data_IF_665141693877
#
_entry.id   IF_665141693877
#
_cell.length_a   1.000
_cell.length_b   1.000
_cell.length_c   1.000
_cell.angle_alpha   90.00
_cell.angle_beta   90.00
_cell.angle_gamma   90.00
#
_symmetry.space_group_name_H-M   'P 1'
#
loop_
_entity.id
_entity.type
_entity.pdbx_description
1 polymer ?
#
# COMPACT_ATOMS: atom_id res chain seq x y z
N UNK A 1 5.88 -15.98 12.85
CA UNK A 1 6.96 -15.92 12.49
C UNK A 1 7.90 -17.37 12.25
N UNK A 2 7.30 -18.53 12.89
CA UNK A 2 7.75 -19.39 12.84
C UNK A 2 8.07 -20.29 11.46
N UNK A 3 6.94 -19.96 10.49
CA UNK A 3 6.60 -20.62 8.97
C UNK A 3 8.07 -19.99 8.47
N UNK A 4 8.05 -18.81 8.61
CA UNK A 4 9.23 -17.62 7.26
C UNK A 4 10.60 -18.47 7.92
N UNK A 5 10.76 -18.28 9.48
CA UNK A 5 12.17 -19.28 9.89
C UNK A 5 11.96 -20.52 9.03
N UNK A 6 11.27 -21.65 9.18
CA UNK A 6 11.40 -22.77 8.22
C UNK A 6 11.76 -22.66 7.04
N UNK A 7 11.56 -22.18 6.71
CA UNK A 7 11.32 -21.59 4.61
C UNK A 7 12.97 -20.96 4.70
N UNK A 8 13.21 -20.49 5.03
CA UNK A 8 14.61 -20.05 4.97
C UNK A 8 15.82 -21.26 5.55
N UNK A 9 15.03 -21.81 6.41
CA UNK A 9 16.04 -23.17 6.78
C UNK A 9 16.36 -23.73 5.95
N UNK A 10 14.75 -24.29 5.03
CA UNK A 10 14.90 -25.74 3.85
C UNK A 10 15.90 -25.31 2.69
N UNK A 11 15.14 -23.79 2.40
CA UNK A 11 16.12 -22.54 1.53
C UNK A 11 17.89 -23.32 1.78
N UNK A 12 18.35 -23.28 3.10
CA UNK A 12 20.09 -22.99 2.97
C UNK A 12 20.17 -24.32 3.19
N UNK A 13 19.33 -25.62 3.66
CA UNK A 13 19.56 -26.84 3.71
C UNK A 13 19.17 -27.19 2.00
N UNK A 14 17.71 -26.58 1.14
CA UNK A 14 18.59 -26.98 -0.40
C UNK A 14 20.09 -26.93 -0.91
N UNK A 15 20.69 -25.68 -1.13
CA UNK A 15 21.89 -25.38 -1.61
C UNK A 15 23.00 -26.06 -0.80
N UNK A 16 23.15 -26.33 0.12
CA UNK A 16 23.94 -27.42 0.77
C UNK A 16 24.12 -28.83 0.64
N UNK A 17 22.81 -29.45 0.26
CA UNK A 17 22.54 -30.91 -0.35
C UNK A 17 22.91 -30.69 -2.07
N UNK A 18 22.75 -29.86 -2.57
CA UNK A 18 22.86 -29.44 -3.92
C UNK A 18 24.31 -29.70 -3.92
N UNK A 19 25.05 -28.59 -3.46
CA UNK A 19 26.58 -28.44 -3.25
C UNK A 19 27.50 -30.05 -3.13
N UNK A 20 27.01 -30.77 -2.11
CA UNK A 20 26.73 -32.03 -1.87
C UNK A 20 27.03 -33.34 -3.21
N UNK A 21 25.29 -32.88 -3.40
CA UNK A 21 24.97 -33.92 -4.61
C UNK A 21 26.39 -33.79 -5.90
N UNK A 22 26.58 -32.48 -5.86
CA UNK A 22 27.75 -32.71 -7.33
C UNK A 22 29.08 -33.05 -6.35
N UNK A 23 29.56 -33.14 -5.70
CA UNK A 23 30.65 -33.82 -5.08
C UNK A 23 30.36 -35.61 -4.89
N UNK A 24 29.50 -35.47 -4.65
CA UNK A 24 28.72 -36.84 -4.23
C UNK A 24 28.72 -37.79 -5.54
N UNK A 25 28.92 -37.22 -6.62
CA UNK A 25 28.76 -38.07 -8.37
C UNK A 25 30.31 -37.75 -8.64
N UNK A 26 31.23 -37.23 -7.88
CA UNK A 26 32.70 -37.49 -8.00
C UNK A 26 32.95 -38.96 -7.75
N UNK A 27 32.35 -39.52 -6.59
CA UNK A 27 32.95 -40.75 -5.90
C UNK A 27 32.35 -42.35 -6.19
N UNK A 28 30.55 -41.61 -6.33
CA UNK A 28 30.22 -42.73 -6.67
C UNK A 28 28.95 -42.20 -7.60
N UNK A 29 28.63 -43.12 -8.91
CA UNK A 29 27.64 -42.87 -9.23
C UNK A 29 26.50 -43.01 -8.30
N UNK A 30 25.98 -44.18 -7.75
CA UNK A 30 25.07 -44.65 -6.82
C UNK A 30 24.64 -43.85 -5.51
N UNK A 31 25.78 -42.84 -4.94
CA UNK A 31 25.37 -42.66 -3.95
C UNK A 31 25.38 -40.70 -4.42
N UNK A 32 26.03 -40.20 -5.71
CA UNK A 32 25.35 -39.44 -6.37
C UNK A 32 23.45 -39.19 -6.63
N UNK A 33 23.11 -40.69 -6.87
CA UNK A 33 21.55 -40.59 -7.14
C UNK A 33 21.17 -40.36 -5.79
N UNK A 34 21.23 -41.10 -4.77
CA UNK A 34 20.69 -40.85 -3.10
C UNK A 34 20.81 -39.87 -2.99
N UNK A 35 21.55 -38.66 -3.23
CA UNK A 35 22.14 -37.66 -2.46
C UNK A 35 21.01 -36.54 -3.67
N UNK A 36 20.72 -36.69 -4.56
CA UNK A 36 20.12 -36.01 -5.90
C UNK A 36 18.54 -36.23 -5.50
N UNK A 37 18.15 -37.32 -4.45
CA UNK A 37 17.10 -37.37 -4.00
C UNK A 37 16.37 -36.76 -2.88
N UNK A 38 17.54 -36.53 -1.99
CA UNK A 38 17.72 -36.34 -0.61
C UNK A 38 17.36 -34.56 -1.24
N UNK A 39 18.45 -34.21 -1.56
CA UNK A 39 18.07 -32.65 -2.08
C UNK A 39 16.84 -32.68 -2.71
N UNK A 40 16.36 -32.79 -3.45
CA UNK A 40 14.95 -33.01 -3.83
C UNK A 40 13.68 -32.89 -3.06
N UNK A 41 13.65 -34.16 -2.25
CA UNK A 41 12.70 -33.24 -0.87
C UNK A 41 12.98 -32.42 -0.31
N UNK A 42 14.25 -31.66 -0.19
CA UNK A 42 14.57 -30.46 0.47
C UNK A 42 13.86 -29.46 -0.37
N UNK A 43 13.85 -29.00 -1.09
CA UNK A 43 13.29 -28.09 -2.55
C UNK A 43 11.89 -28.70 -2.94
N UNK A 44 11.41 -30.07 -2.22
CA UNK A 44 9.72 -29.94 -2.34
C UNK A 44 9.29 -29.51 -1.18
N UNK A 45 9.89 -29.67 -0.03
CA UNK A 45 9.78 -28.83 1.45
C UNK A 45 9.67 -27.38 1.70
N UNK A 46 10.72 -26.63 0.85
CA UNK A 46 10.57 -25.40 0.21
C UNK A 46 9.49 -24.72 -0.46
N UNK A 47 9.40 -25.90 -1.27
CA UNK A 47 8.22 -25.36 -2.66
C UNK A 47 6.95 -25.61 -1.71
N UNK A 48 6.57 -26.39 -0.90
CA UNK A 48 5.91 -26.26 -0.11
C UNK A 48 5.30 -24.75 0.83
N UNK A 49 5.97 -24.44 1.40
CA UNK A 49 6.63 -23.30 2.21
C UNK A 49 6.48 -21.76 1.46
N UNK A 50 6.89 -22.21 -0.20
CA UNK A 50 6.84 -20.78 -0.86
C UNK A 50 5.33 -20.91 -1.86
N UNK A 51 4.53 -21.67 -1.50
CA UNK A 51 2.83 -21.54 -2.26
C UNK A 51 2.47 -20.17 -1.13
N UNK A 52 2.51 -19.42 -2.39
CA UNK A 52 1.71 -17.71 -2.32
C UNK A 52 0.54 -18.73 -1.82
N UNK A 53 -0.12 -17.66 -0.62
CA UNK A 53 -1.34 -17.79 0.49
C UNK A 53 -2.30 -17.80 -0.57
N UNK A 54 -2.78 -18.82 -0.99
CA UNK A 54 -4.06 -19.50 -1.45
C UNK A 54 -5.13 -19.33 -0.28
N UNK A 55 -5.69 -18.64 0.28
CA UNK A 55 -6.45 -19.28 1.17
C UNK A 55 -7.40 -20.24 0.61
N UNK A 56 -7.70 -21.11 0.75
CA UNK A 56 -8.85 -21.94 0.55
C UNK A 56 -8.86 -22.23 1.94
N UNK A 57 -10.11 -21.11 2.12
CA UNK A 57 -11.08 -21.57 3.39
C UNK A 57 -12.09 -22.43 2.83
N UNK A 58 -11.92 -23.24 3.80
CA UNK A 58 -12.98 -24.73 4.15
C UNK A 58 -14.42 -23.63 4.33
N UNK A 59 -15.53 -24.35 3.40
CA UNK A 59 -16.44 -23.76 3.83
C UNK A 59 -17.27 -24.75 5.14
N UNK A 60 -17.14 -23.94 6.80
CA UNK A 60 -17.45 -24.23 7.45
C UNK A 60 -18.74 -22.96 8.08
N UNK A 61 -19.90 -23.30 7.72
CA UNK A 61 -21.01 -22.64 8.08
C UNK A 61 -20.82 -21.89 9.50
N UNK A 62 -20.57 -20.89 10.14
CA UNK A 62 -20.42 -20.34 11.19
C UNK A 62 -20.88 -18.40 10.39
N UNK A 63 -21.66 -17.76 10.81
CA UNK A 63 -22.28 -16.36 10.66
C UNK A 63 -21.42 -15.74 11.78
N UNK A 64 -19.97 -15.45 10.98
CA UNK A 64 -18.89 -14.66 11.88
C UNK A 64 -18.88 -13.14 10.45
N UNK A 65 -19.43 -11.99 11.10
CA UNK A 65 -19.14 -10.88 10.61
C UNK A 65 -18.15 -10.63 10.71
N UNK A 66 -17.61 -10.71 9.84
CA UNK A 66 -15.93 -10.34 8.87
C UNK A 66 -15.50 -9.11 8.81
N UNK A 67 -15.04 -8.30 9.87
CA UNK A 67 -14.55 -7.02 9.59
C UNK A 67 -13.44 -6.98 8.41
N UNK A 68 -13.88 -7.00 6.79
CA UNK A 68 -13.26 -6.51 6.11
C UNK A 68 -12.43 -4.98 6.13
N UNK A 69 -11.15 -5.12 5.80
CA UNK A 69 -10.27 -3.70 5.37
C UNK A 69 -9.97 -3.52 3.88
N UNK A 70 -10.54 -2.77 3.39
CA UNK A 70 -9.95 -2.70 1.81
C UNK A 70 -9.46 -1.48 1.76
N UNK A 71 -8.25 -1.35 0.97
CA UNK A 71 -7.24 -0.73 1.45
C UNK A 71 -6.63 -0.23 -0.48
N UNK A 72 -6.43 1.03 -1.40
CA UNK A 72 -6.19 1.38 -2.03
C UNK A 72 -5.74 2.40 -2.57
N UNK A 73 -4.77 3.06 -3.47
CA UNK A 73 -3.92 4.11 -3.68
C UNK A 73 -5.37 4.83 -4.99
N UNK A 74 -5.51 5.54 -4.71
CA UNK A 74 -6.57 6.49 -5.97
C UNK A 74 -5.25 6.87 -7.02
N UNK A 75 -6.62 6.12 -8.54
CA UNK A 75 -5.82 6.52 -9.75
C UNK A 75 -6.02 7.76 -10.37
N UNK A 76 -4.87 8.33 -10.80
CA UNK A 76 -5.45 9.76 -11.91
C UNK A 76 -4.99 10.59 -10.58
N UNK A 77 -4.57 10.94 -9.67
CA UNK A 77 -4.22 12.00 -8.64
C UNK A 77 -3.07 12.59 -9.89
N UNK A 78 -1.90 12.45 -10.43
CA UNK A 78 -1.30 13.40 -10.61
C UNK A 78 -1.43 14.28 -11.79
N UNK A 79 -2.63 14.45 -12.17
CA UNK A 79 -3.44 15.33 -13.12
C UNK A 79 -3.66 16.67 -12.12
N UNK A 80 -2.64 17.94 -13.17
CA UNK A 80 -2.21 19.29 -12.65
C UNK A 80 -3.12 19.84 -11.77
N UNK A 81 -4.94 19.53 -12.15
CA UNK A 81 -5.94 19.95 -11.58
C UNK A 81 -6.45 19.73 -10.00
N UNK A 82 -5.88 18.27 -9.80
CA UNK A 82 -6.12 17.59 -9.01
C UNK A 82 -5.22 17.63 -7.65
N UNK A 83 -3.88 17.81 -8.24
CA UNK A 83 -2.62 18.42 -7.32
C UNK A 83 -2.01 19.72 -7.14
N UNK A 84 -3.76 20.68 -7.74
CA UNK A 84 -3.46 22.16 -7.39
C UNK A 84 -4.36 22.27 -6.38
N UNK A 85 -5.80 21.94 -6.90
CA UNK A 85 -6.63 21.39 -5.31
C UNK A 85 -6.31 20.75 -4.18
N UNK A 86 -5.65 19.69 -4.32
CA UNK A 86 -5.05 19.43 -3.29
C UNK A 86 -3.94 20.12 -2.14
N UNK A 87 -3.14 20.91 -3.22
CA UNK A 87 -2.22 22.22 -2.96
C UNK A 87 -3.17 23.02 -2.12
N UNK A 88 -4.10 24.14 -2.79
CA UNK A 88 -5.00 24.86 -2.24
C UNK A 88 -5.99 24.12 -0.92
N UNK A 89 -5.82 22.94 -0.66
CA UNK A 89 -6.11 22.78 0.23
C UNK A 89 -5.53 22.64 1.73
N UNK A 90 -4.31 22.42 1.49
CA UNK A 90 -3.12 22.59 2.34
C UNK A 90 -3.02 23.92 3.24
N UNK A 91 -2.93 24.46 1.94
CA UNK A 91 -2.73 26.08 1.91
C UNK A 91 -3.54 26.95 3.08
N UNK A 92 -4.40 26.34 2.45
CA UNK A 92 -5.72 27.14 3.67
C UNK A 92 -5.88 26.41 4.80
N UNK A 93 -5.23 25.29 5.14
CA UNK A 93 -5.34 24.99 6.34
C UNK A 93 -4.07 25.37 7.58
N UNK A 94 -2.60 25.56 6.53
CA UNK A 94 -1.49 26.45 7.09
C UNK A 94 -2.03 27.45 7.62
N UNK A 95 -2.61 28.36 6.75
CA UNK A 95 -3.08 30.11 6.73
C UNK A 95 -3.78 30.04 7.82
N UNK A 96 -4.41 28.79 8.23
CA UNK A 96 -5.30 29.21 9.49
C UNK A 96 -4.73 28.17 10.82
N UNK A 97 -3.40 28.09 10.77
CA UNK A 97 -3.02 27.54 11.78
C UNK A 97 -3.34 25.93 12.18
N UNK A 98 -4.11 25.32 11.39
CA UNK A 98 -4.42 23.88 11.53
C UNK A 98 -3.47 22.54 11.50
N UNK A 99 -2.56 23.27 10.61
CA UNK A 99 -1.22 22.71 10.15
C UNK A 99 0.03 23.30 10.31
N UNK A 100 1.03 23.15 11.01
CA UNK A 100 2.32 23.61 10.94
C UNK A 100 3.16 23.26 10.29
N UNK A 101 3.85 24.02 9.20
CA UNK A 101 4.24 23.88 8.28
C UNK A 101 5.96 23.16 8.33
N UNK A 102 6.73 22.39 7.75
CA UNK A 102 7.45 21.69 7.48
C UNK A 102 7.95 21.41 9.07
N UNK A 103 6.81 21.13 9.90
CA UNK A 103 6.94 20.52 11.97
C UNK A 103 7.44 21.26 12.54
N UNK A 104 7.27 22.73 12.00
CA UNK A 104 8.10 23.91 12.51
C UNK A 104 9.26 24.46 12.17
N UNK A 105 9.98 23.56 11.86
CA UNK A 105 11.56 23.61 11.63
C UNK A 105 11.63 25.28 10.66
N UNK A 106 12.60 25.49 11.22
CA UNK A 106 13.36 27.19 10.27
C UNK A 106 14.74 26.11 9.42
N UNK A 107 14.75 26.71 8.56
CA UNK A 107 15.88 26.21 7.54
C UNK A 107 17.15 26.10 8.59
N UNK A 108 17.49 26.81 9.47
CA UNK A 108 18.66 26.22 10.17
C UNK A 108 18.51 25.52 10.77
N UNK A 109 17.34 25.20 11.47
CA UNK A 109 17.00 23.60 12.38
C UNK A 109 17.14 22.70 11.36
N UNK A 110 16.37 22.68 10.01
CA UNK A 110 16.68 21.64 8.99
C UNK A 110 18.01 21.31 8.49
N UNK A 111 19.62 22.03 8.56
CA UNK A 111 20.28 22.46 8.17
C UNK A 111 20.86 21.36 9.55
N UNK A 112 21.01 20.56 9.68
CA UNK A 112 21.99 19.36 10.88
C UNK A 112 22.04 18.05 10.27
N UNK A 113 23.25 17.33 10.71
CA UNK A 113 23.94 16.47 10.56
C UNK A 113 22.65 15.36 10.27
N UNK A 114 21.65 15.61 11.11
CA UNK A 114 20.85 14.15 11.38
C UNK A 114 19.63 14.63 10.46
N UNK A 115 20.02 15.61 9.64
CA UNK A 115 18.67 15.74 8.52
C UNK A 115 18.71 15.34 7.06
N UNK A 116 20.85 15.38 6.90
CA UNK A 116 21.01 15.01 5.86
C UNK A 116 20.53 14.40 4.91
N UNK A 117 19.53 14.26 3.67
CA UNK A 117 19.55 13.37 2.28
C UNK A 117 17.69 12.92 3.12
N UNK A 118 17.28 13.79 4.06
CA UNK A 118 15.95 13.75 4.89
C UNK A 118 15.00 14.77 3.83
N UNK A 119 13.66 14.16 3.39
CA UNK A 119 12.98 15.19 3.10
C UNK A 119 12.04 15.68 3.87
N UNK A 120 12.03 16.65 4.39
CA UNK A 120 10.96 17.46 5.11
C UNK A 120 10.26 17.99 4.69
N UNK A 121 9.06 17.47 4.19
CA UNK A 121 7.76 17.85 3.69
C UNK A 121 7.04 18.92 4.64
N UNK A 122 6.62 19.88 3.55
CA UNK A 122 5.52 20.95 4.48
C UNK A 122 4.41 20.08 4.87
N UNK A 123 3.37 19.76 4.83
CA UNK A 123 2.77 18.70 5.68
C UNK A 123 3.23 17.39 5.92
N UNK A 124 2.29 16.94 7.11
CA UNK A 124 2.63 15.45 7.70
C UNK A 124 2.48 14.49 6.66
N UNK A 125 3.26 13.74 6.60
CA UNK A 125 3.87 12.96 5.73
C UNK A 125 2.41 11.63 6.65
N UNK A 126 1.56 10.79 6.07
CA UNK A 126 0.25 10.79 6.18
C UNK A 126 -1.06 11.56 7.04
N UNK A 127 -1.01 12.67 6.38
CA UNK A 127 -2.11 13.09 6.97
C UNK A 127 -3.90 12.53 6.68
N UNK A 128 -4.36 12.17 7.67
CA UNK A 128 -5.89 11.05 7.70
C UNK A 128 -6.81 12.10 7.64
N UNK A 129 -7.52 11.80 6.70
CA UNK A 129 -8.96 12.94 7.03
C UNK A 129 -10.13 11.11 7.08
N UNK A 130 -10.52 11.40 8.39
CA UNK A 130 -11.36 10.01 8.45
C UNK A 130 -13.02 10.59 8.86
N UNK A 131 -13.52 9.70 8.13
CA UNK A 131 -15.39 10.07 7.73
C UNK A 131 -16.23 8.74 8.02
N UNK A 132 -17.12 8.95 8.89
CA UNK A 132 -18.59 7.68 8.59
C UNK A 132 -18.52 8.53 6.93
N UNK A 133 -19.20 7.18 6.12
CA UNK A 133 -19.55 7.32 4.96
C UNK A 133 -20.64 7.98 4.48
N UNK A 134 -21.39 8.21 6.14
CA UNK A 134 -22.84 9.37 6.10
C UNK A 134 -22.76 10.84 5.74
N UNK A 135 -21.49 10.69 6.25
CA UNK A 135 -21.04 12.82 6.25
C UNK A 135 -20.72 13.10 5.26
N UNK A 136 -20.46 12.17 4.35
CA UNK A 136 -20.08 13.07 2.91
C UNK A 136 -18.98 13.68 2.77
N UNK A 137 -18.34 13.63 3.53
CA UNK A 137 -16.49 14.40 3.39
C UNK A 137 -15.46 13.31 2.51
N UNK A 138 -15.43 12.08 2.80
CA UNK A 138 -15.09 11.08 1.51
C UNK A 138 -16.75 10.93 0.30
N UNK A 139 -16.36 11.00 -0.73
CA UNK A 139 -17.63 10.62 -1.47
C UNK A 139 -17.17 9.91 -2.59
N UNK A 140 -17.84 8.95 -3.25
CA UNK A 140 -17.68 7.98 -4.56
C UNK A 140 -19.22 8.14 -5.50
N UNK A 141 -18.68 8.22 -6.40
CA UNK A 141 -19.65 8.72 -7.26
C UNK A 141 -19.37 7.92 -8.72
N UNK A 142 -20.37 7.10 -9.58
CA UNK A 142 -20.26 6.37 -10.50
C UNK A 142 -20.22 7.06 -12.04
N UNK A 143 -19.38 7.30 -13.01
CA UNK A 143 -19.30 7.84 -13.87
C UNK A 143 -19.37 7.14 -14.86
N UNK A 144 -20.74 6.53 -15.82
CA UNK A 144 -20.91 5.26 -16.44
C UNK A 144 -20.82 6.55 -18.24
N UNK A 145 -20.97 7.38 -18.33
CA UNK A 145 -20.74 8.15 -19.13
C UNK A 145 -18.89 8.38 -19.57
N UNK A 146 -18.08 8.14 -18.61
CA UNK A 146 -16.76 8.27 -18.79
C UNK A 146 -16.19 7.65 -19.88
N UNK A 147 -15.10 8.74 -21.02
CA UNK A 147 -14.87 8.38 -22.08
C UNK A 147 -13.47 6.80 -21.67
N UNK A 148 -13.21 6.52 -21.06
CA UNK A 148 -11.64 5.59 -20.44
C UNK A 148 -12.72 4.38 -20.08
N UNK A 149 -13.82 4.41 -18.77
CA UNK A 149 -14.05 3.30 -18.53
C UNK A 149 -15.52 3.45 -17.99
N UNK A 150 -16.53 2.66 -18.76
CA UNK A 150 -17.85 2.96 -17.89
C UNK A 150 -18.20 2.40 -16.28
N UNK A 151 -17.41 1.93 -15.84
CA UNK A 151 -17.48 1.54 -14.33
C UNK A 151 -16.11 2.52 -13.66
N UNK A 152 -15.75 3.67 -13.97
CA UNK A 152 -15.08 5.02 -13.61
C UNK A 152 -16.07 4.99 -12.14
N UNK A 153 -15.32 5.33 -10.99
CA UNK A 153 -15.81 5.76 -9.60
C UNK A 153 -14.96 6.88 -9.48
N UNK A 154 -15.28 8.52 -9.11
CA UNK A 154 -14.78 8.90 -9.01
C UNK A 154 -15.13 9.24 -7.24
N UNK A 155 -13.51 9.68 -7.01
CA UNK A 155 -13.08 9.82 -5.32
C UNK A 155 -12.97 11.29 -5.24
N UNK A 156 -14.01 11.67 -4.23
CA UNK A 156 -13.87 13.53 -4.03
C UNK A 156 -13.55 13.19 -2.30
N UNK A 157 -13.24 14.20 -2.00
CA UNK A 157 -12.72 14.50 -0.85
C UNK A 157 -13.24 16.46 -0.90
N UNK A 158 -14.03 16.76 0.31
CA UNK A 158 -14.72 17.71 1.16
C UNK A 158 -13.74 18.81 0.64
N UNK A 159 -13.33 20.04 -0.11
CA UNK A 159 -12.44 21.42 0.38
C UNK A 159 -11.46 20.95 -1.23
N UNK A 160 -11.21 19.42 -1.31
CA UNK A 160 -9.98 19.17 -2.50
C UNK A 160 -11.01 18.83 -4.09
N UNK A 161 -12.68 18.67 -3.93
CA UNK A 161 -13.25 18.27 -4.98
C UNK A 161 -12.60 16.63 -5.42
N UNK A 162 -12.59 16.78 -7.03
CA UNK A 162 -12.31 15.08 -7.53
C UNK A 162 -10.67 14.93 -7.04
N UNK A 163 -10.43 14.04 -6.14
CA UNK A 163 -9.29 13.63 -6.06
C UNK A 163 -8.40 12.55 -6.95
N UNK A 164 -8.90 11.95 -7.14
CA UNK A 164 -8.85 10.96 -8.82
C UNK A 164 -10.20 10.13 -8.89
N UNK A 165 -9.76 8.51 -9.03
CA UNK A 165 -10.68 7.44 -9.42
C UNK A 165 -10.17 6.42 -8.43
N UNK A 166 -11.28 5.60 -8.03
CA UNK A 166 -11.03 3.97 -8.05
C UNK A 166 -10.25 3.35 -8.68
N UNK A 167 -9.44 3.04 -9.18
CA UNK A 167 -8.50 2.01 -9.78
C UNK A 167 -9.32 1.19 -10.26
N UNK A 168 -8.99 0.86 -12.04
CA UNK A 168 -9.53 -0.06 -13.18
C UNK A 168 -9.83 -1.73 -12.22
N UNK A 169 -8.77 -1.98 -11.95
CA UNK A 169 -8.94 -3.30 -11.55
C UNK A 169 -9.83 -4.44 -10.38
N UNK A 170 -10.09 -2.79 -9.45
CA UNK A 170 -11.04 -3.14 -8.43
C UNK A 170 -12.32 -2.18 -8.66
N UNK A 171 -12.47 -1.20 -9.71
CA UNK A 171 -13.75 -0.50 -9.79
C UNK A 171 -15.20 -1.22 -9.59
N UNK A 172 -15.03 -2.32 -10.51
CA UNK A 172 -16.44 -3.43 -10.56
C UNK A 172 -16.44 -4.30 -9.17
N UNK A 173 -15.38 -4.55 -8.23
CA UNK A 173 -15.83 -5.06 -7.11
C UNK A 173 -16.18 -4.08 -5.77
N UNK A 174 -15.46 -2.71 -6.10
CA UNK A 174 -16.14 -1.46 -5.09
C UNK A 174 -17.36 -1.16 -5.65
N UNK A 175 -17.93 -1.14 -6.36
CA UNK A 175 -19.12 -0.65 -6.91
C UNK A 175 -20.13 -1.70 -5.77
N UNK A 176 -19.76 -2.93 -5.97
CA UNK A 176 -20.80 -3.90 -5.20
C UNK A 176 -20.89 -3.58 -3.75
N UNK A 177 -19.47 -3.19 -3.14
CA UNK A 177 -19.56 -2.67 -1.57
C UNK A 177 -20.51 -1.03 -1.37
N UNK A 178 -20.24 -0.62 -2.65
CA UNK A 178 -20.94 0.60 -2.50
C UNK A 178 -22.56 0.48 -2.36
N UNK A 179 -22.63 -0.95 -3.06
CA UNK A 179 -24.48 -0.96 -3.46
C UNK A 179 -25.03 -1.70 -2.01
N UNK A 180 -24.27 -2.30 -1.65
CA UNK A 180 -24.83 -3.01 -0.20
C UNK A 180 -24.32 -2.11 0.76
N UNK A 181 -24.12 -0.63 1.07
CA UNK A 181 -24.16 0.11 1.99
C UNK A 181 -23.15 -0.37 3.05
N UNK A 182 -22.19 -1.55 3.23
CA UNK A 182 -21.50 -2.14 4.03
C UNK A 182 -20.64 -1.23 4.54
N UNK A 183 -20.37 -0.10 3.98
CA UNK A 183 -18.68 1.01 4.45
C UNK A 183 -19.67 1.30 5.90
N UNK A 184 -18.94 1.81 6.69
CA UNK A 184 -18.77 2.47 8.05
C UNK A 184 -17.90 3.72 7.98
N UNK A 185 -16.87 3.20 8.37
CA UNK A 185 -15.58 4.16 7.88
C UNK A 185 -14.61 4.29 6.69
N UNK A 186 -14.44 5.36 6.71
CA UNK A 186 -13.47 5.71 5.63
C UNK A 186 -12.41 6.84 6.09
N UNK A 187 -11.46 5.85 5.62
CA UNK A 187 -9.74 6.85 5.64
C UNK A 187 -9.32 7.22 4.40
N UNK A 188 -9.30 8.70 4.13
CA UNK A 188 -8.56 9.05 3.18
C UNK A 188 -6.72 9.82 3.77
N UNK A 189 -6.00 8.98 3.64
CA UNK A 189 -4.60 9.18 3.43
C UNK A 189 -3.70 10.17 2.55
N UNK A 190 -3.00 11.20 3.50
CA UNK A 190 -2.78 12.13 2.20
C UNK A 190 -1.12 12.30 2.19
N UNK A 191 -0.10 11.67 1.41
CA UNK A 191 1.31 12.12 1.13
C UNK A 191 1.69 12.50 0.29
N UNK A 192 3.18 13.08 0.49
CA UNK A 192 3.63 14.13 -0.64
C UNK A 192 3.37 15.46 -0.61
N UNK A 193 3.67 16.38 -2.07
CA UNK A 193 3.60 17.36 -1.82
C UNK A 193 5.17 18.56 -1.77
N UNK A 194 4.78 20.06 -1.19
CA UNK A 194 6.47 20.20 -1.31
C UNK A 194 6.92 20.10 -0.64
N UNK A 195 8.83 20.32 -0.50
CA UNK A 195 9.62 19.61 1.12
C UNK A 195 10.82 20.03 0.78
N UNK A 196 12.00 20.20 1.61
CA UNK A 196 12.89 20.40 1.94
C UNK A 196 14.16 19.93 1.97
N UNK A 197 15.42 19.47 1.09
CA UNK A 197 15.86 18.79 1.36
C UNK A 197 17.63 19.42 1.62
N UNK A 198 17.98 18.92 2.84
CA UNK A 198 19.13 19.55 2.81
C UNK A 198 20.42 17.92 2.71
N UNK A 199 21.25 18.79 1.65
CA UNK A 199 22.11 17.56 1.54
C UNK A 199 23.76 17.65 1.76
N UNK A 200 23.64 18.11 3.34
CA UNK A 200 25.21 18.71 3.76
C UNK A 200 25.34 19.93 2.73
N UNK A 201 25.08 20.34 2.24
CA UNK A 201 25.58 21.96 1.40
C UNK A 201 25.24 22.56 1.20
N UNK A 202 23.79 22.15 0.49
CA UNK A 202 23.05 23.37 0.27
C UNK A 202 21.24 22.77 0.74
N UNK A 203 20.80 23.47 0.96
CA UNK A 203 19.11 23.48 1.11
C UNK A 203 18.40 23.63 -0.40
N UNK A 204 17.32 22.17 -0.82
CA UNK A 204 16.28 22.64 -1.61
C UNK A 204 15.34 22.55 -1.26
N UNK A 205 14.59 23.30 -2.43
CA UNK A 205 13.02 22.74 -2.30
C UNK A 205 12.99 22.33 -3.37
N UNK A 206 11.89 21.08 -3.50
CA UNK A 206 11.32 20.22 -4.69
C UNK A 206 9.82 19.95 -3.95
N UNK A 207 9.40 19.29 -4.78
CA UNK A 207 8.06 18.52 -4.56
C UNK A 207 8.06 17.06 -5.33
N UNK A 208 7.07 16.70 -4.68
CA UNK A 208 6.73 15.53 -5.02
C UNK A 208 4.68 15.65 -5.22
N UNK A 209 4.28 14.56 -6.40
CA UNK A 209 3.08 14.37 -6.48
C UNK A 209 2.33 13.95 -5.23
N UNK A 210 0.81 14.46 -4.62
CA UNK A 210 0.17 14.27 -3.66
C UNK A 210 -0.07 12.79 -4.31
N UNK A 211 -0.33 11.88 -3.07
CA UNK A 211 -0.63 10.80 -3.25
C UNK A 211 -1.81 10.40 -2.53
N UNK A 212 -3.01 9.70 -2.80
CA UNK A 212 -4.34 9.69 -1.70
C UNK A 212 -3.88 8.16 -2.01
N UNK A 213 -4.40 7.75 -0.44
CA UNK A 213 -5.08 6.10 -0.36
C UNK A 213 -6.20 6.33 0.67
N UNK A 214 -7.04 5.35 -0.01
CA UNK A 214 -8.46 5.52 0.82
C UNK A 214 -8.10 3.94 1.22
N UNK A 215 -8.66 3.46 2.35
CA UNK A 215 -8.92 2.52 3.67
C UNK A 215 -9.90 2.56 4.10
N UNK A 216 -11.16 1.97 3.85
CA UNK A 216 -12.24 1.23 4.09
C UNK A 216 -12.66 -0.02 4.97
N UNK A 217 -13.59 0.45 6.15
CA UNK A 217 -13.70 -0.43 7.33
C UNK A 217 -14.91 -1.21 6.67
N UNK A 218 -15.09 -2.38 6.42
CA UNK A 218 -16.29 -2.60 5.90
C UNK A 218 -16.73 -3.70 6.71
N UNK A 219 -18.38 -3.95 7.33
CA UNK A 219 -18.71 -5.15 7.62
C UNK A 219 -19.22 -6.12 6.80
N UNK A 220 -18.67 -6.78 5.59
CA UNK A 220 -19.14 -7.85 4.87
C UNK A 220 -20.14 -9.22 5.78
N UNK A 221 -21.27 -9.04 5.03
CA UNK A 221 -21.91 -10.44 5.70
C UNK A 221 -22.05 -11.23 3.95
N UNK A 222 -20.75 -12.81 4.64
CA UNK A 222 -20.92 -13.48 3.56
C UNK A 222 -22.38 -13.89 3.34
N UNK A 223 -22.92 -13.20 2.04
CA UNK A 223 -23.84 -14.24 1.13
C UNK A 223 -23.14 -15.36 0.36
#
# INVERSE_FOLDING_TARGET
>A
MLKKILKYLFLIMTIIFGILTIVAFTDSIIFGIIMLVITFIFFFFFSLFSAKNINNISKNNENIKQNKTLKFQVAGTFLGGRQANISKFFFKKIEKKEIISYEGLTDSEIKTKENIDVEIYEIPQDYEIKSNYSDGLIKFEKEPENEYDKNAIRVMIKGMGTVGYVPKNINISFAKILENNDIKEITATICGGEYKLWNGKKLKNDRDDYSVTITINSLISDN
#
